data_IF_725267822286
#
_entry.id   IF_725267822286
#
_cell.length_a   1.000
_cell.length_b   1.000
_cell.length_c   1.000
_cell.angle_alpha   90.00
_cell.angle_beta   90.00
_cell.angle_gamma   90.00
#
_symmetry.space_group_name_H-M   'P 1'
#
loop_
_entity.id
_entity.type
_entity.pdbx_description
1 polymer ?
#
# COMPACT_ATOMS: atom_id res chain seq x y z
N UNK A 1 2.39 18.12 14.28
CA UNK A 1 1.28 17.50 14.38
C UNK A 1 1.89 17.32 12.34
N UNK A 2 1.08 16.20 12.14
CA UNK A 2 1.13 15.86 10.71
C UNK A 2 0.31 16.40 9.43
N UNK A 3 -0.71 17.49 9.54
CA UNK A 3 -1.06 18.11 8.73
C UNK A 3 -1.53 17.10 7.37
N UNK A 4 -1.68 17.98 6.64
CA UNK A 4 -2.17 17.12 5.49
C UNK A 4 -0.81 16.45 4.74
N UNK A 5 -0.22 15.55 5.77
CA UNK A 5 0.52 14.08 4.92
C UNK A 5 0.32 13.34 5.93
N UNK A 6 -0.96 13.23 6.75
CA UNK A 6 -1.70 11.97 7.32
C UNK A 6 -2.90 11.57 6.13
N UNK A 7 -3.62 10.68 5.44
CA UNK A 7 -3.84 10.25 4.45
C UNK A 7 -4.59 8.97 5.19
N UNK A 8 -6.04 9.66 5.00
CA UNK A 8 -7.17 8.61 5.94
C UNK A 8 -7.45 7.33 5.22
N UNK A 9 -8.30 6.69 5.62
CA UNK A 9 -8.30 5.19 5.28
C UNK A 9 -10.01 5.67 4.64
N UNK A 10 -10.42 6.46 3.49
CA UNK A 10 -11.69 6.38 2.97
C UNK A 10 -12.42 5.37 2.52
N UNK A 11 -13.55 5.89 1.71
CA UNK A 11 -13.88 4.98 0.93
C UNK A 11 -13.79 4.54 0.03
N UNK A 12 -12.57 5.26 -0.98
CA UNK A 12 -12.14 5.28 -2.35
C UNK A 12 -10.87 3.98 -2.12
N UNK A 13 -10.06 4.48 -0.69
CA UNK A 13 -9.05 3.64 -0.30
C UNK A 13 -9.60 1.69 0.16
N UNK A 14 -10.91 1.96 0.40
CA UNK A 14 -11.64 0.59 1.13
C UNK A 14 -12.04 -0.29 -0.01
N UNK A 15 -12.70 0.80 -1.25
CA UNK A 15 -12.69 -0.21 -2.62
C UNK A 15 -11.26 -0.52 -3.52
N UNK A 16 -10.71 0.31 -3.37
CA UNK A 16 -9.43 0.16 -3.72
C UNK A 16 -8.77 -1.24 -3.14
N UNK A 17 -8.55 -1.61 -1.91
CA UNK A 17 -7.64 -2.68 -1.30
C UNK A 17 -8.69 -3.46 -1.20
N UNK A 18 -10.23 -3.73 -1.31
CA UNK A 18 -11.26 -4.61 -2.01
C UNK A 18 -11.16 -5.25 -3.10
N UNK A 19 -10.63 -4.51 -4.11
CA UNK A 19 -10.09 -4.95 -5.46
C UNK A 19 -8.89 -5.74 -5.21
N UNK A 20 -7.66 -5.16 -4.17
CA UNK A 20 -6.48 -5.96 -4.59
C UNK A 20 -6.85 -7.24 -3.93
N UNK A 21 -7.23 -7.37 -2.71
CA UNK A 21 -7.66 -8.66 -1.86
C UNK A 21 -8.11 -9.84 -3.33
N UNK A 22 -9.50 -8.76 -3.87
CA UNK A 22 -9.93 -10.22 -4.74
C UNK A 22 -8.98 -10.49 -6.12
N UNK A 23 -8.15 -9.54 -6.35
CA UNK A 23 -7.01 -10.07 -7.30
C UNK A 23 -5.85 -10.87 -6.47
N UNK A 24 -5.66 -11.37 -5.47
CA UNK A 24 -4.71 -11.41 -4.49
C UNK A 24 -5.02 -13.48 -4.66
N UNK A 25 -3.91 -14.19 -4.82
CA UNK A 25 -4.20 -15.18 -4.98
C UNK A 25 -3.63 -16.22 -4.07
N UNK A 26 -3.75 -15.60 -2.63
CA UNK A 26 -3.69 -15.70 -1.13
C UNK A 26 -3.84 -14.67 -0.35
N UNK A 27 -4.12 -15.02 0.60
CA UNK A 27 -4.62 -14.29 1.79
C UNK A 27 -3.18 -13.18 2.02
N UNK A 28 -3.79 -12.43 2.27
CA UNK A 28 -2.66 -10.63 2.36
C UNK A 28 -2.81 -10.43 3.85
N UNK A 29 -2.14 -10.06 4.59
CA UNK A 29 -1.62 -8.98 5.82
C UNK A 29 -2.09 -7.88 5.64
N UNK A 30 -3.61 -7.85 6.53
CA UNK A 30 -4.28 -6.43 6.63
C UNK A 30 -3.80 -5.03 6.31
N UNK A 31 -2.89 -4.92 7.07
CA UNK A 31 -1.74 -3.67 7.39
C UNK A 31 -1.24 -3.47 6.17
N UNK A 32 -0.46 -4.70 5.55
CA UNK A 32 0.43 -4.59 4.45
C UNK A 32 -0.57 -3.91 3.09
N UNK A 33 -1.36 -5.04 2.90
CA UNK A 33 -2.20 -4.44 1.79
C UNK A 33 -3.02 -3.40 1.91
N UNK A 34 -3.68 -2.92 3.01
CA UNK A 34 -3.90 -1.60 2.82
C UNK A 34 -3.12 -0.10 3.37
N UNK A 35 -2.16 -0.46 3.11
CA UNK A 35 -0.66 0.46 2.98
C UNK A 35 -0.96 0.65 1.25
N UNK A 36 -0.67 -0.41 0.66
CA UNK A 36 -0.16 -0.70 -0.81
C UNK A 36 -1.36 -0.03 -1.17
N UNK A 37 -2.99 -0.45 -0.80
CA UNK A 37 -4.07 0.13 -1.44
C UNK A 37 -4.03 1.82 -1.04
N UNK A 38 -3.54 2.47 -0.23
CA UNK A 38 -3.47 3.78 0.14
C UNK A 38 -2.75 4.39 -0.99
N UNK A 39 -2.05 3.54 -1.22
CA UNK A 39 -0.13 3.95 -2.05
C UNK A 39 -1.03 3.64 -3.47
N UNK A 40 -1.45 2.78 -3.98
CA UNK A 40 -1.68 2.71 -5.31
C UNK A 40 -3.04 3.31 -5.00
N UNK A 41 -3.77 4.20 -5.13
CA UNK A 41 -4.84 4.93 -4.77
C UNK A 41 -4.72 6.60 -5.00
N UNK A 42 -3.13 6.64 -4.26
CA UNK A 42 -2.97 8.27 -4.53
C UNK A 42 -1.73 8.44 -5.63
N UNK A 43 -1.56 7.22 -5.64
CA UNK A 43 -0.36 7.31 -6.86
C UNK A 43 1.31 7.36 -6.30
N UNK A 44 1.31 6.75 -5.24
CA UNK A 44 2.26 7.69 -4.03
C UNK A 44 3.27 5.77 -3.87
N UNK A 45 4.22 6.23 -3.68
CA UNK A 45 5.73 4.78 -3.38
C UNK A 45 5.77 4.60 -2.39
N UNK A 46 5.79 3.54 -1.94
CA UNK A 46 5.69 3.22 -0.65
C UNK A 46 7.21 3.05 -0.30
N UNK A 47 7.61 3.55 1.13
CA UNK A 47 9.15 3.13 1.53
C UNK A 47 8.97 2.57 2.90
N UNK A 48 9.95 1.69 2.61
CA UNK A 48 9.86 0.23 3.51
C UNK A 48 11.37 -0.25 3.21
N UNK A 49 11.39 -0.82 4.98
CA UNK A 49 12.38 -1.71 5.31
C UNK A 49 12.30 -3.39 4.19
N UNK A 50 11.08 -3.55 4.43
CA UNK A 50 9.93 -4.77 4.38
C UNK A 50 9.55 -5.29 2.87
N UNK A 51 10.82 -4.30 1.88
CA UNK A 51 9.95 -4.68 0.55
C UNK A 51 9.47 -6.06 -0.12
N UNK A 52 10.16 -7.19 -0.01
CA UNK A 52 9.66 -8.63 0.17
C UNK A 52 7.96 -8.44 0.29
N UNK A 53 7.50 -8.00 1.11
CA UNK A 53 6.56 -8.55 1.59
C UNK A 53 4.95 -7.69 0.84
N UNK A 54 5.62 -6.67 -0.10
CA UNK A 54 4.75 -5.32 -1.41
C UNK A 54 5.42 -5.98 -2.42
N UNK A 55 5.10 -6.90 -2.94
CA UNK A 55 5.51 -7.38 -4.22
C UNK A 55 3.88 -7.19 -5.16
N UNK A 56 3.37 -6.01 -4.82
CA UNK A 56 2.00 -5.47 -5.18
C UNK A 56 2.11 -5.48 -6.98
N UNK A 57 1.59 -5.60 -8.16
CA UNK A 57 1.24 -5.13 -9.38
C UNK A 57 1.20 -3.50 -9.28
N UNK A 58 2.23 -2.76 -9.86
CA UNK A 58 1.91 -1.60 -10.06
C UNK A 58 2.28 -0.34 -8.44
N UNK A 59 2.62 -1.50 -7.57
CA UNK A 59 3.18 -0.50 -6.38
C UNK A 59 4.73 -0.35 -6.42
N UNK A 60 5.03 0.84 -6.11
CA UNK A 60 6.43 1.36 -6.38
C UNK A 60 6.80 0.77 -5.54
N UNK A 61 8.18 0.29 -4.76
CA UNK A 61 8.70 -0.02 -3.26
C UNK A 61 10.20 0.44 -3.47
N UNK A 62 10.38 1.42 -2.20
CA UNK A 62 11.91 1.56 -2.10
C UNK A 62 12.17 1.74 -0.94
N UNK A 63 13.30 1.00 -0.98
CA UNK A 63 14.08 0.44 -0.08
C UNK A 63 14.99 0.89 0.77
N UNK A 64 14.79 2.47 1.49
CA UNK A 64 16.30 2.93 1.57
C UNK A 64 17.25 2.53 2.23
N UNK A 65 17.25 1.10 2.58
CA UNK A 65 18.78 0.44 3.53
C UNK A 65 19.62 -0.32 2.39
N UNK A 66 19.06 -0.23 1.24
CA UNK A 66 19.79 -0.70 0.21
C UNK A 66 20.05 -0.09 -0.95
N UNK A 67 19.98 1.42 -0.94
CA UNK A 67 20.47 2.15 -1.82
C UNK A 67 22.27 2.41 -1.54
#
# INVERSE_FOLDING_TARGET
>A
WFGNHLLPVDAAVADRWGRLLAEAARPLPAVDSLLAATALHHDLRLVTRNGKDFEFPGLVVVNPWII
#
